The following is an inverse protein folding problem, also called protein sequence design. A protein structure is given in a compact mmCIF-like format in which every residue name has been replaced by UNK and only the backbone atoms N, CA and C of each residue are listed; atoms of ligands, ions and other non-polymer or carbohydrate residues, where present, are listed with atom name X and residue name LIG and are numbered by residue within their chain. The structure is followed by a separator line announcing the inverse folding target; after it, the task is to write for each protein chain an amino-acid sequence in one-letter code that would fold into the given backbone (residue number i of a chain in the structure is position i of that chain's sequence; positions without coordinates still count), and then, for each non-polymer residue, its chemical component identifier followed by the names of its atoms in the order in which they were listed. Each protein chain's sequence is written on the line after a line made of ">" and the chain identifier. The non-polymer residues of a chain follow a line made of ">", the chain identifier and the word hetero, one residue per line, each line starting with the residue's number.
data_IF_146649177378
#
_entry.id   IF_146649177378
#
_cell.length_a   1.000
_cell.length_b   1.000
_cell.length_c   1.000
_cell.angle_alpha   90.00
_cell.angle_beta   90.00
_cell.angle_gamma   90.00
#
_symmetry.space_group_name_H-M   'P 1'
#
loop_
_entity.id
_entity.type
_entity.pdbx_description
1 polymer ?
#
# COMPACT_ATOMS: atom_id res chain seq x y z
N UNK A 1 15.59 28.69 -37.51
CA UNK A 1 14.20 28.65 -37.49
C UNK A 1 13.45 28.57 -35.73
N UNK A 2 13.28 29.52 -35.84
CA UNK A 2 13.12 30.28 -34.32
C UNK A 2 11.11 30.18 -33.68
N UNK A 3 11.41 29.28 -32.72
CA UNK A 3 9.84 28.86 -32.29
C UNK A 3 9.86 29.84 -31.43
N UNK A 4 8.41 30.84 -31.51
CA UNK A 4 8.49 32.00 -30.48
C UNK A 4 7.21 31.20 -29.39
N UNK A 5 7.64 31.26 -28.10
CA UNK A 5 6.92 30.72 -27.17
C UNK A 5 6.37 32.12 -26.07
N UNK A 6 5.20 32.62 -26.50
CA UNK A 6 4.94 33.64 -25.36
C UNK A 6 4.59 33.22 -23.87
N UNK A 7 4.90 34.09 -22.55
CA UNK A 7 4.26 33.88 -21.59
C UNK A 7 4.68 32.66 -20.56
N UNK A 8 5.54 32.83 -20.21
CA UNK A 8 6.05 32.04 -18.90
C UNK A 8 7.31 32.90 -17.95
N UNK A 9 6.78 33.11 -16.23
CA UNK A 9 8.15 34.19 -15.76
C UNK A 9 9.13 33.61 -15.75
N UNK A 10 10.21 34.43 -16.49
CA UNK A 10 12.04 34.35 -16.29
C UNK A 10 12.40 33.78 -14.73
N UNK A 11 11.54 33.41 -13.70
CA UNK A 11 11.85 32.62 -12.13
C UNK A 11 12.24 30.91 -12.39
N UNK A 12 11.74 30.63 -13.12
CA UNK A 12 11.67 29.18 -13.69
C UNK A 12 12.98 28.87 -14.89
N UNK A 13 13.82 29.21 -15.29
CA UNK A 13 14.68 29.15 -16.21
C UNK A 13 16.04 28.78 -16.00
N UNK A 14 16.06 29.44 -14.49
CA UNK A 14 17.51 29.24 -13.61
C UNK A 14 17.82 27.35 -13.33
N UNK A 15 16.60 27.13 -12.71
CA UNK A 15 16.57 25.49 -11.96
C UNK A 15 16.70 24.56 -13.19
N UNK A 16 16.55 24.53 -14.71
CA UNK A 16 16.22 23.93 -15.55
C UNK A 16 18.18 24.15 -16.20
N UNK A 17 18.68 24.82 -16.79
CA UNK A 17 19.52 25.02 -17.02
C UNK A 17 21.25 24.21 -16.24
N UNK A 18 20.94 24.23 -14.69
CA UNK A 18 21.84 23.82 -14.10
C UNK A 18 21.69 22.29 -14.00
N UNK A 19 20.36 21.68 -13.99
CA UNK A 19 20.50 20.18 -14.71
C UNK A 19 20.72 19.81 -15.65
N UNK A 20 20.82 20.53 -16.66
CA UNK A 20 21.33 19.77 -18.01
C UNK A 20 22.50 20.23 -17.79
N UNK A 21 23.57 20.86 -17.37
CA UNK A 21 25.00 21.03 -17.21
C UNK A 21 24.83 19.10 -16.20
N UNK A 22 24.84 19.47 -15.37
CA UNK A 22 24.86 18.11 -14.96
C UNK A 22 25.09 16.83 -15.35
N UNK A 23 24.09 16.60 -16.50
CA UNK A 23 23.90 15.37 -17.08
C UNK A 23 25.07 15.12 -17.66
N UNK A 24 25.51 16.30 -18.34
CA UNK A 24 26.33 16.43 -19.26
C UNK A 24 27.96 15.78 -19.32
N UNK A 25 28.33 15.85 -17.79
CA UNK A 25 29.16 15.23 -17.08
C UNK A 25 29.10 14.07 -16.56
N UNK A 26 27.81 13.50 -16.81
CA UNK A 26 28.03 11.23 -16.94
C UNK A 26 28.50 11.00 -17.86
N UNK A 27 29.08 11.13 -18.45
CA UNK A 27 29.07 10.31 -20.04
C UNK A 27 28.39 8.87 -19.99
N UNK A 28 26.95 8.94 -20.31
CA UNK A 28 25.66 8.54 -20.46
C UNK A 28 25.24 8.72 -21.77
N UNK A 29 25.61 7.87 -22.96
CA UNK A 29 24.97 7.22 -24.10
C UNK A 29 23.93 6.48 -24.05
N UNK A 30 23.05 7.54 -23.65
CA UNK A 30 21.55 7.29 -24.03
C UNK A 30 20.64 8.11 -22.95
N UNK A 31 20.31 9.39 -23.56
CA UNK A 31 19.38 10.34 -22.95
C UNK A 31 18.24 9.70 -23.90
N UNK A 32 16.90 9.24 -22.66
CA UNK A 32 15.59 8.83 -22.49
C UNK A 32 15.31 10.02 -22.41
N UNK A 33 14.01 11.05 -23.48
CA UNK A 33 13.98 12.24 -23.20
C UNK A 33 13.01 11.90 -23.04
N UNK A 34 12.51 12.09 -21.11
CA UNK A 34 11.03 12.19 -20.63
C UNK A 34 10.91 13.93 -20.21
N UNK A 35 9.54 14.21 -21.31
CA UNK A 35 9.79 15.41 -21.14
C UNK A 35 8.46 15.24 -19.40
N UNK A 36 8.55 15.23 -18.27
CA UNK A 36 8.30 15.60 -17.55
C UNK A 36 7.16 17.02 -17.56
N UNK A 37 5.70 16.86 -17.81
CA UNK A 37 4.78 18.07 -17.63
C UNK A 37 4.73 18.03 -16.09
N UNK A 38 5.56 19.97 -15.82
CA UNK A 38 5.26 20.40 -14.38
C UNK A 38 3.99 20.48 -13.98
N UNK A 39 2.98 19.26 -13.11
CA UNK A 39 2.09 19.94 -12.52
C UNK A 39 2.87 21.19 -11.47
N UNK A 40 1.53 22.03 -10.95
CA UNK A 40 1.66 22.83 -10.03
C UNK A 40 1.26 22.42 -8.40
N UNK A 41 2.63 21.25 -7.83
CA UNK A 41 2.41 20.93 -6.68
C UNK A 41 4.05 21.53 -5.49
N UNK A 42 3.67 22.74 -5.53
CA UNK A 42 4.63 23.40 -4.53
C UNK A 42 4.94 22.32 -3.40
N UNK A 43 4.00 21.81 -2.48
CA UNK A 43 3.94 21.14 -1.58
C UNK A 43 5.07 19.64 -1.58
N UNK A 44 5.04 18.82 -3.10
CA UNK A 44 5.41 17.99 -2.99
C UNK A 44 7.26 17.64 -2.80
N UNK A 45 7.69 18.99 -3.04
CA UNK A 45 9.18 19.23 -3.24
C UNK A 45 9.88 18.80 -2.49
N UNK A 46 9.26 19.60 -1.05
CA UNK A 46 9.98 19.51 0.34
C UNK A 46 9.54 18.05 0.80
N UNK A 47 9.11 17.59 0.47
CA UNK A 47 8.87 16.10 1.50
C UNK A 47 9.84 15.38 0.84
N UNK A 48 9.72 14.77 -0.57
CA UNK A 48 10.85 14.53 -1.24
C UNK A 48 12.11 14.67 -1.30
N UNK A 49 12.62 16.15 -1.06
CA UNK A 49 14.04 16.20 -1.08
C UNK A 49 14.18 15.81 0.61
N UNK A 50 13.56 15.35 1.63
CA UNK A 50 13.22 15.15 3.05
C UNK A 50 13.66 13.04 2.99
N UNK A 51 12.94 12.93 2.35
CA UNK A 51 12.98 11.66 1.83
C UNK A 51 14.01 11.33 1.01
N UNK A 52 14.41 11.64 0.00
CA UNK A 52 15.43 11.38 -0.87
C UNK A 52 16.71 11.63 0.10
N UNK A 53 16.69 12.36 1.13
CA UNK A 53 18.15 12.85 2.10
C UNK A 53 18.13 11.41 3.20
N UNK A 54 17.23 11.03 3.08
CA UNK A 54 17.08 10.08 4.50
C UNK A 54 17.28 8.76 3.44
N UNK A 55 16.46 8.76 2.59
CA UNK A 55 16.49 7.19 1.81
C UNK A 55 18.20 6.85 1.38
N UNK A 56 18.94 8.06 0.85
CA UNK A 56 19.81 7.78 0.23
C UNK A 56 21.15 7.71 1.37
N UNK A 57 20.89 7.87 2.61
CA UNK A 57 21.96 7.72 3.49
C UNK A 57 22.26 6.09 3.55
N UNK A 58 23.44 5.72 3.69
CA UNK A 58 24.08 4.48 3.90
C UNK A 58 24.04 4.11 5.40
N UNK A 59 22.93 3.32 5.21
CA UNK A 59 23.11 2.89 7.18
C UNK A 59 23.65 1.86 7.28
N UNK A 60 25.33 2.10 7.77
CA UNK A 60 26.20 1.24 8.15
C UNK A 60 25.72 0.92 9.38
N UNK A 61 25.28 -0.13 10.15
CA UNK A 61 25.48 -0.86 10.85
C UNK A 61 26.04 -2.44 11.05
N UNK A 62 27.43 -2.16 11.47
CA UNK A 62 28.05 -3.75 11.52
C UNK A 62 28.23 -4.33 9.91
N UNK A 63 29.21 -3.91 9.11
CA UNK A 63 29.31 -4.48 7.81
C UNK A 63 28.70 -4.93 7.22
N UNK A 64 27.20 -5.45 7.48
CA UNK A 64 26.52 -5.88 6.57
C UNK A 64 25.50 -4.69 5.55
N UNK A 65 25.52 -4.34 4.31
CA UNK A 65 24.69 -3.12 3.50
C UNK A 65 23.45 -3.79 3.35
N UNK A 66 22.24 -3.05 4.46
CA UNK A 66 21.10 -3.72 4.75
C UNK A 66 20.64 -3.01 3.66
N UNK A 67 19.70 -4.55 2.73
CA UNK A 67 18.71 -4.49 1.98
C UNK A 67 17.53 -3.45 1.69
N UNK A 68 17.14 -2.91 0.80
CA UNK A 68 16.24 -1.66 0.86
C UNK A 68 14.84 -2.10 0.33
N UNK A 69 13.63 -2.01 0.92
CA UNK A 69 11.96 -2.27 0.94
C UNK A 69 11.63 -1.29 -0.12
N UNK A 70 12.07 -2.29 -1.34
CA UNK A 70 11.87 -1.35 -2.94
C UNK A 70 10.51 -2.45 -3.45
N UNK A 71 9.98 -3.59 -2.85
CA UNK A 71 8.94 -4.66 -3.58
C UNK A 71 7.78 -4.78 -2.49
N UNK A 72 6.47 -4.50 -3.12
CA UNK A 72 5.45 -4.80 -1.92
C UNK A 72 5.04 -6.22 -2.83
N UNK A 73 4.03 -6.91 -2.23
CA UNK A 73 2.95 -8.14 -2.40
C UNK A 73 1.55 -7.61 -1.76
N UNK A 74 0.59 -7.68 -2.93
CA UNK A 74 -0.56 -6.85 -2.44
C UNK A 74 -1.65 -8.92 -2.73
N UNK A 75 -2.20 -8.79 -1.64
CA UNK A 75 -2.90 -10.12 -1.83
C UNK A 75 -4.40 -9.77 -2.18
N UNK A 76 -4.63 -10.18 -3.68
CA UNK A 76 -6.11 -9.70 -3.53
C UNK A 76 -7.20 -11.06 -4.20
N UNK A 77 -6.72 -12.09 -4.26
CA UNK A 77 -6.94 -13.32 -4.88
C UNK A 77 -8.63 -13.85 -3.20
N UNK A 78 -8.97 -13.31 -2.37
CA UNK A 78 -10.30 -13.34 -1.84
C UNK A 78 -11.26 -13.19 -2.65
N UNK A 79 -12.38 -13.94 -2.15
CA UNK A 79 -13.97 -14.10 -3.09
C UNK A 79 -14.56 -13.15 -2.77
N UNK A 80 -14.85 -12.05 -1.62
CA UNK A 80 -15.45 -11.36 -1.04
C UNK A 80 -16.47 -11.15 -0.87
N UNK A 81 -17.21 -12.15 -0.73
CA UNK A 81 -18.14 -12.74 0.07
C UNK A 81 -19.54 -11.77 0.88
N UNK A 82 -18.55 -11.19 1.77
CA UNK A 82 -19.26 -10.20 2.68
C UNK A 82 -20.15 -8.73 1.81
N UNK A 83 -20.05 -8.83 0.29
CA UNK A 83 -21.04 -8.27 -0.50
C UNK A 83 -21.70 -8.57 -1.82
N UNK A 84 -21.68 -9.65 -1.21
CA UNK A 84 -22.55 -10.28 -2.54
C UNK A 84 -23.86 -9.71 -2.36
N UNK A 85 -24.57 -9.61 -3.79
CA UNK A 85 -24.18 -10.05 -4.72
C UNK A 85 -23.55 -9.19 -5.71
N UNK A 86 -22.81 -8.05 -5.63
CA UNK A 86 -22.03 -7.34 -5.81
C UNK A 86 -21.14 -7.79 -6.82
N UNK A 87 -20.28 -8.00 -5.40
CA UNK A 87 -18.83 -9.05 -6.19
C UNK A 87 -18.72 -10.87 -6.17
N UNK A 88 -20.02 -10.93 -6.90
CA UNK A 88 -19.98 -11.90 -7.88
C UNK A 88 -19.59 -11.82 -9.71
N UNK A 89 -19.55 -10.68 -9.90
CA UNK A 89 -19.01 -10.09 -11.12
C UNK A 89 -17.51 -9.17 -11.04
N UNK A 90 -17.46 -8.37 -9.75
CA UNK A 90 -16.78 -6.97 -9.35
C UNK A 90 -15.67 -6.96 -8.24
N UNK A 91 -14.55 -7.16 -8.41
CA UNK A 91 -13.69 -7.72 -7.23
C UNK A 91 -13.84 -6.82 -6.28
N UNK A 92 -13.76 -7.41 -5.05
CA UNK A 92 -14.06 -6.66 -3.55
C UNK A 92 -13.03 -5.28 -3.87
N UNK A 93 -11.29 -5.66 -4.24
CA UNK A 93 -10.94 -4.19 -4.60
C UNK A 93 -10.92 -3.24 -5.80
N UNK A 94 -11.94 -3.57 -6.28
CA UNK A 94 -12.37 -2.66 -7.28
C UNK A 94 -13.69 -2.31 -6.74
N UNK A 95 -13.99 -2.27 -5.36
CA UNK A 95 -15.09 -1.55 -5.26
C UNK A 95 -14.79 -0.02 -4.99
N UNK A 96 -15.42 1.11 -5.64
CA UNK A 96 -14.73 2.64 -5.74
C UNK A 96 -14.75 3.36 -4.69
N UNK A 97 -14.28 3.89 -3.98
CA UNK A 97 -14.99 4.85 -3.36
C UNK A 97 -14.48 6.26 -3.72
N UNK A 98 -15.89 6.39 -4.03
CA UNK A 98 -16.52 7.48 -5.20
C UNK A 98 -16.20 7.32 -6.31
N UNK A 99 -15.02 7.80 -6.63
CA UNK A 99 -14.55 7.04 -8.54
C UNK A 99 -13.50 6.28 -8.61
N UNK A 100 -12.79 6.08 -7.55
CA UNK A 100 -11.37 5.12 -7.48
C UNK A 100 -11.64 4.40 -6.91
N UNK A 101 -11.16 3.20 -7.62
CA UNK A 101 -11.17 2.17 -7.09
C UNK A 101 -10.20 1.85 -5.96
N UNK A 102 -10.54 0.87 -4.45
CA UNK A 102 -10.26 0.64 -3.39
C UNK A 102 -8.23 0.10 -3.69
N UNK A 103 -8.14 -0.25 -4.46
CA UNK A 103 -6.98 -1.20 -5.11
C UNK A 103 -6.14 0.15 -5.25
N UNK A 104 -6.69 1.26 -5.80
CA UNK A 104 -5.39 2.61 -6.65
C UNK A 104 -4.82 3.02 -5.06
N UNK A 105 -5.55 3.04 -3.83
CA UNK A 105 -4.99 3.45 -2.70
C UNK A 105 -4.01 2.95 -2.29
N UNK A 106 -3.95 1.18 -2.19
CA UNK A 106 -3.38 0.73 -1.62
C UNK A 106 -1.66 1.05 -2.85
N UNK A 107 -2.29 0.64 -3.83
CA UNK A 107 -0.99 1.04 -4.92
C UNK A 107 -0.06 2.40 -4.02
N UNK A 108 -1.17 3.49 -4.28
CA UNK A 108 -0.80 4.60 -4.34
C UNK A 108 0.09 4.58 -2.79
N UNK A 109 -0.93 4.56 -2.05
CA UNK A 109 0.52 4.27 -0.25
C UNK A 109 2.09 3.49 -0.81
N UNK A 110 1.82 2.72 -1.52
CA UNK A 110 3.36 1.78 -1.46
C UNK A 110 4.12 3.01 -2.36
N UNK A 111 3.67 3.61 -3.65
CA UNK A 111 4.61 4.55 -4.08
C UNK A 111 4.91 5.55 -3.78
N UNK A 112 3.98 6.19 -2.80
CA UNK A 112 4.19 7.39 -1.66
C UNK A 112 5.51 6.61 -1.04
N UNK A 113 5.19 5.74 -0.17
CA UNK A 113 6.52 4.64 0.75
C UNK A 113 8.18 4.46 -0.27
N UNK A 114 7.67 5.05 -1.55
CA UNK A 114 9.31 4.58 -2.62
C UNK A 114 9.31 3.28 -3.25
N UNK A 115 8.10 2.32 -2.77
CA UNK A 115 7.78 0.76 -3.40
C UNK A 115 8.03 0.93 -4.58
N UNK A 116 8.60 0.55 -5.88
CA UNK A 116 8.61 0.42 -7.41
C UNK A 116 7.84 -0.56 -7.96
N UNK A 117 7.89 -1.88 -7.30
CA UNK A 117 8.06 -2.94 -8.05
C UNK A 117 6.68 -3.75 -7.28
N UNK A 118 5.80 -4.20 -7.85
CA UNK A 118 4.15 -4.15 -7.09
C UNK A 118 4.09 -5.93 -7.62
N UNK A 119 3.47 -6.61 -6.94
CA UNK A 119 2.92 -8.12 -7.21
C UNK A 119 1.41 -8.24 -6.45
N UNK A 120 0.84 -8.42 -7.47
CA UNK A 120 -0.76 -8.54 -7.35
C UNK A 120 -1.02 -9.82 -7.49
N UNK A 121 -1.55 -10.56 -6.44
CA UNK A 121 -1.66 -11.74 -6.32
C UNK A 121 -3.50 -11.87 -6.51
N UNK A 122 -4.00 -12.48 -7.70
CA UNK A 122 -4.89 -12.48 -8.16
C UNK A 122 -5.19 -13.60 -8.09
N UNK A 123 -7.17 -14.14 -8.23
CA UNK A 123 -7.69 -15.09 -8.35
C UNK A 123 -8.67 -15.52 -9.89
N UNK A 124 -8.86 -16.41 -10.12
CA UNK A 124 -10.31 -16.08 -11.33
C UNK A 124 -11.01 -15.05 -11.44
N UNK A 125 -11.37 -14.77 -12.36
CA UNK A 125 -12.27 -13.73 -12.28
C UNK A 125 -12.00 -12.43 -11.88
N UNK A 126 -10.71 -11.78 -11.45
CA UNK A 126 -10.22 -10.52 -11.12
C UNK A 126 -9.15 -9.61 -12.44
N UNK A 127 -10.01 -10.03 -13.86
CA UNK A 127 -9.15 -9.57 -14.88
C UNK A 127 -8.75 -7.76 -14.88
N UNK A 128 -10.44 -7.19 -13.99
CA UNK A 128 -10.58 -5.77 -14.02
C UNK A 128 -9.46 -5.00 -13.11
N UNK A 129 -8.57 -5.84 -12.20
CA UNK A 129 -7.86 -5.55 -11.51
C UNK A 129 -6.31 -5.37 -12.31
N UNK A 130 -6.09 -6.39 -13.48
CA UNK A 130 -5.17 -6.08 -13.87
C UNK A 130 -5.61 -4.91 -15.84
N UNK A 131 -6.85 -5.07 -16.05
CA UNK A 131 -7.39 -3.78 -17.26
C UNK A 131 -7.08 -2.55 -16.41
N UNK A 132 -7.60 -2.02 -15.13
CA UNK A 132 -7.29 -0.74 -14.14
C UNK A 132 -6.06 -0.60 -14.42
N UNK A 133 -4.70 -1.32 -14.02
CA UNK A 133 -3.26 -0.90 -13.97
C UNK A 133 -2.98 -0.76 -15.59
N UNK A 134 -3.63 -1.39 -16.42
CA UNK A 134 -2.71 -1.69 -17.77
C UNK A 134 -3.17 -0.08 -18.68
N UNK A 135 -2.27 -0.29 -19.33
CA UNK A 135 -2.79 0.94 -21.09
C UNK A 135 -4.30 0.78 -21.77
N UNK A 136 -4.80 1.61 -21.35
CA UNK A 136 -6.62 1.33 -22.06
C UNK A 136 -5.65 2.34 -23.38
N UNK A 137 -5.51 1.88 -24.70
CA UNK A 137 -5.21 3.12 -25.57
C UNK A 137 -6.13 3.15 -26.16
N UNK A 138 -7.03 2.69 -26.34
CA UNK A 138 -8.54 3.03 -26.95
C UNK A 138 -9.06 4.04 -26.43
N UNK A 139 -9.23 3.96 -25.19
CA UNK A 139 -9.68 5.17 -23.82
C UNK A 139 -9.11 6.40 -24.11
N UNK A 140 -7.63 6.05 -24.01
CA UNK A 140 -7.15 7.49 -23.99
C UNK A 140 -7.01 7.96 -25.18
N UNK A 141 -6.98 7.34 -26.58
CA UNK A 141 -7.44 7.62 -28.07
C UNK A 141 -8.61 8.47 -28.15
N UNK A 142 -9.52 8.11 -27.37
CA UNK A 142 -11.29 8.86 -28.12
C UNK A 142 -11.37 9.81 -26.88
N UNK A 143 -10.45 10.06 -25.68
CA UNK A 143 -10.74 11.10 -25.09
C UNK A 143 -9.62 12.44 -25.29
N UNK A 144 -8.44 12.10 -26.05
CA UNK A 144 -7.80 13.35 -26.64
C UNK A 144 -8.33 13.66 -28.37
N UNK A 145 -9.39 13.12 -28.59
CA UNK A 145 -9.62 13.31 -30.09
C UNK A 145 -11.29 14.19 -29.71
N UNK A 146 -12.03 13.52 -28.24
CA UNK A 146 -12.75 14.35 -28.12
C UNK A 146 -12.70 15.84 -26.59
N UNK A 147 -11.06 16.01 -26.89
CA UNK A 147 -10.60 17.56 -26.47
C UNK A 147 -10.68 17.08 -25.24
N UNK A 148 -10.34 16.07 -24.45
CA UNK A 148 -10.16 15.62 -23.10
C UNK A 148 -9.14 14.94 -22.03
N UNK A 149 -8.36 15.70 -22.74
CA UNK A 149 -6.61 15.50 -22.70
C UNK A 149 -6.14 15.47 -20.91
N UNK A 150 -6.35 16.12 -19.84
CA UNK A 150 -6.39 16.06 -18.46
C UNK A 150 -6.99 14.59 -18.54
N UNK A 151 -8.26 14.07 -18.42
CA UNK A 151 -8.61 12.62 -18.37
C UNK A 151 -7.82 11.23 -18.89
N UNK A 152 -7.66 11.78 -19.93
CA UNK A 152 -6.56 11.09 -20.84
C UNK A 152 -5.32 10.84 -20.05
N UNK A 153 -4.73 11.73 -19.52
CA UNK A 153 -3.58 12.24 -18.80
C UNK A 153 -3.56 11.32 -17.23
N UNK A 154 -4.67 11.66 -16.83
CA UNK A 154 -5.28 11.21 -15.73
C UNK A 154 -5.08 9.44 -15.90
N UNK A 155 -6.01 9.03 -17.05
CA UNK A 155 -5.97 7.37 -16.57
C UNK A 155 -4.66 6.71 -17.65
N UNK A 156 -3.71 7.85 -18.21
CA UNK A 156 -2.40 7.11 -18.37
C UNK A 156 -1.21 7.24 -17.51
N UNK A 157 -1.27 8.01 -16.35
CA UNK A 157 -0.92 7.98 -14.79
C UNK A 157 -1.55 7.04 -14.10
N UNK A 158 -2.29 6.55 -14.10
CA UNK A 158 -2.56 4.95 -13.30
C UNK A 158 -1.93 3.98 -13.71
N UNK A 159 -1.36 4.06 -15.11
CA UNK A 159 -0.67 3.04 -15.76
C UNK A 159 0.89 2.87 -15.54
N UNK A 160 1.18 4.55 -15.19
CA UNK A 160 2.37 4.36 -15.02
C UNK A 160 2.83 4.64 -13.36
N UNK A 161 1.79 4.51 -12.61
CA UNK A 161 1.99 4.96 -11.20
C UNK A 161 3.23 3.54 -10.52
N UNK A 162 3.60 2.35 -10.67
CA UNK A 162 4.51 1.63 -10.60
C UNK A 162 4.57 0.11 -11.58
N UNK A 163 5.50 -0.19 -11.81
CA UNK A 163 5.31 -1.21 -11.93
C UNK A 163 4.73 -2.58 -11.56
N UNK A 164 3.39 -2.65 -12.02
CA UNK A 164 2.64 -3.98 -11.78
C UNK A 164 2.60 -5.20 -12.07
N UNK A 165 3.00 -6.25 -11.56
CA UNK A 165 2.99 -7.16 -11.54
C UNK A 165 1.49 -8.04 -11.79
N UNK A 166 1.38 -9.39 -11.77
CA UNK A 166 0.51 -9.98 -11.67
C UNK A 166 0.59 -11.28 -11.60
N UNK A 167 0.09 -12.24 -10.66
CA UNK A 167 0.49 -13.89 -10.33
C UNK A 167 -0.73 -13.98 -9.90
N UNK A 168 -1.54 -15.15 -10.38
CA UNK A 168 -2.90 -15.96 -10.10
C UNK A 168 -2.14 -17.45 -8.92
N UNK A 169 -3.52 -17.06 -7.57
CA UNK A 169 -3.33 -18.08 -6.60
C UNK A 169 -4.36 -19.40 -7.57
N UNK A 170 -4.04 -20.51 -7.33
CA UNK A 170 -5.31 -21.26 -8.26
C UNK A 170 -5.95 -21.70 -7.50
N UNK A 171 -5.98 -22.07 -6.13
CA UNK A 171 -7.04 -22.05 -5.01
C UNK A 171 -6.89 -21.24 -3.74
N UNK A 172 -7.86 -20.76 -3.17
CA UNK A 172 -8.35 -20.35 -2.02
C UNK A 172 -7.24 -21.09 -0.63
N UNK A 173 -5.99 -21.09 -0.53
CA UNK A 173 -5.38 -21.34 0.93
C UNK A 173 -5.62 -20.43 1.98
N UNK A 174 -5.75 -19.52 1.87
CA UNK A 174 -5.48 -18.73 3.57
C UNK A 174 -4.57 -17.45 2.47
N UNK A 175 -4.25 -16.87 3.50
CA UNK A 175 -3.60 -15.54 3.34
C UNK A 175 -1.47 -15.72 3.10
N UNK A 176 -1.49 -16.88 3.85
CA UNK A 176 -0.14 -17.27 4.13
C UNK A 176 0.22 -17.87 2.55
N UNK A 177 -0.94 -18.77 2.16
CA UNK A 177 -0.80 -19.36 1.35
C UNK A 177 -0.47 -18.65 -0.32
N UNK A 178 -1.42 -17.77 -0.44
CA UNK A 178 -0.99 -16.27 -1.57
C UNK A 178 0.45 -15.77 -1.26
N UNK A 179 1.08 -15.59 0.08
CA UNK A 179 2.10 -14.91 0.13
C UNK A 179 3.74 -16.36 -0.61
N UNK A 180 3.08 -17.22 -1.01
CA UNK A 180 4.18 -18.21 -1.47
C UNK A 180 4.32 -17.80 -2.57
N UNK A 181 2.86 -17.74 -3.63
CA UNK A 181 3.39 -16.97 -5.06
C UNK A 181 4.25 -16.00 -5.42
N UNK A 182 4.50 -15.00 -4.00
CA UNK A 182 5.30 -13.85 -4.54
C UNK A 182 7.01 -14.17 -4.31
N UNK A 183 7.40 -16.12 -3.82
CA UNK A 183 8.71 -16.23 -4.05
C UNK A 183 9.67 -15.59 -5.04
N UNK A 184 9.32 -15.95 -5.95
CA UNK A 184 10.11 -15.82 -7.04
C UNK A 184 10.65 -14.30 -7.64
N UNK A 185 9.19 -13.82 -7.36
CA UNK A 185 9.75 -12.14 -7.31
C UNK A 185 10.06 -11.20 -6.45
N UNK A 186 9.88 -12.09 -5.16
CA UNK A 186 10.61 -11.04 -4.18
C UNK A 186 12.28 -11.12 -3.70
N UNK A 187 12.60 -12.61 -4.45
CA UNK A 187 13.73 -13.41 -4.19
C UNK A 187 14.66 -12.95 -2.86
N UNK A 188 15.26 -12.82 -2.74
CA UNK A 188 16.18 -12.50 -1.55
C UNK A 188 15.95 -11.53 -0.70
N UNK A 189 15.22 -10.61 -1.14
CA UNK A 189 14.95 -9.12 -0.63
C UNK A 189 13.56 -8.79 0.42
N UNK A 190 14.22 -8.32 1.38
CA UNK A 190 12.90 -7.52 2.49
C UNK A 190 12.00 -6.75 1.76
N UNK A 191 10.44 -7.16 1.94
CA UNK A 191 9.10 -6.64 0.92
C UNK A 191 8.16 -6.38 1.83
N UNK A 192 7.42 -5.47 1.01
CA UNK A 192 6.06 -5.15 2.05
C UNK A 192 4.95 -6.15 1.29
N UNK A 193 3.92 -6.41 2.77
CA UNK A 193 2.93 -7.08 2.44
C UNK A 193 2.09 -6.07 2.75
N UNK A 194 0.91 -5.60 1.86
CA UNK A 194 -0.21 -4.90 2.19
C UNK A 194 -1.92 -5.45 1.89
N UNK A 195 -2.36 -5.84 2.74
CA UNK A 195 -4.01 -6.25 2.18
C UNK A 195 -4.70 -5.03 1.46
N UNK A 196 -5.45 -5.81 0.63
CA UNK A 196 -6.03 -4.88 -0.59
C UNK A 196 -7.61 -4.72 0.22
N UNK A 197 -8.10 -5.02 0.98
CA UNK A 197 -9.04 -4.65 1.69
C UNK A 197 -9.04 -4.24 2.89
N UNK A 198 -7.87 -3.63 3.28
CA UNK A 198 -7.23 -2.42 4.38
C UNK A 198 -7.08 -1.14 3.90
N UNK A 199 -7.56 0.23 3.76
CA UNK A 199 -7.55 1.46 3.36
C UNK A 199 -6.81 2.35 4.56
N UNK A 200 -5.58 2.73 4.43
CA UNK A 200 -5.40 3.56 5.32
C UNK A 200 -5.37 4.87 4.59
N UNK A 201 -5.88 5.81 5.42
CA UNK A 201 -5.65 7.02 5.02
C UNK A 201 -4.55 7.55 5.24
N UNK A 202 -3.09 8.70 5.01
CA UNK A 202 -2.58 9.01 5.58
C UNK A 202 -2.48 10.30 5.45
N UNK A 203 -2.29 10.92 7.09
CA UNK A 203 -2.48 12.13 7.40
C UNK A 203 -1.13 13.28 6.90
N UNK A 204 0.61 12.61 7.01
CA UNK A 204 1.49 12.99 6.94
C UNK A 204 2.27 11.89 6.64
N UNK A 205 1.99 10.41 6.66
CA UNK A 205 3.30 9.61 5.79
C UNK A 205 2.06 8.40 6.05
N UNK A 206 2.78 7.86 4.77
CA UNK A 206 2.01 6.36 4.53
C UNK A 206 2.38 5.43 5.78
N UNK A 207 1.66 4.51 5.77
CA UNK A 207 1.58 3.63 7.45
C UNK A 207 2.57 2.68 6.50
N UNK A 208 2.78 2.21 5.50
CA UNK A 208 3.79 1.31 4.82
C UNK A 208 5.31 2.05 4.85
N UNK A 209 5.06 3.40 4.64
CA UNK A 209 6.35 3.72 4.76
C UNK A 209 7.06 3.90 6.41
N UNK A 210 6.05 4.11 7.15
CA UNK A 210 6.95 4.00 8.87
C UNK A 210 7.00 2.87 9.33
N UNK A 211 6.48 1.79 8.35
CA UNK A 211 6.73 0.15 8.95
C UNK A 211 8.31 -0.08 8.53
N UNK A 212 8.58 0.56 6.83
CA UNK A 212 9.79 0.39 5.94
C UNK A 212 10.88 1.45 7.21
N UNK A 213 10.31 2.54 8.06
CA UNK A 213 11.35 3.12 8.69
C UNK A 213 11.78 2.14 10.01
N UNK A 214 10.61 1.41 10.61
CA UNK A 214 10.81 0.47 11.73
C UNK A 214 12.11 -0.66 11.41
N UNK A 215 11.82 -0.90 10.21
CA UNK A 215 12.46 -1.99 9.53
C UNK A 215 14.26 -1.70 9.31
N UNK A 216 14.22 -0.29 9.14
CA UNK A 216 15.29 -0.02 8.56
C UNK A 216 15.98 0.02 10.18
N UNK A 217 15.29 0.40 11.53
CA UNK A 217 15.85 0.30 12.95
C UNK A 217 15.95 -1.28 13.24
N UNK A 218 15.07 -1.55 13.09
CA UNK A 218 15.28 -3.04 13.69
C UNK A 218 15.74 -4.28 13.73
N UNK A 219 15.89 -4.28 11.73
CA UNK A 219 16.09 -5.36 10.84
C UNK A 219 15.28 -6.88 11.48
N UNK A 220 14.11 -6.57 12.24
CA UNK A 220 13.17 -7.78 11.82
C UNK A 220 12.10 -7.95 11.15
N UNK A 221 11.27 -8.20 11.69
CA UNK A 221 9.75 -8.80 10.76
C UNK A 221 9.21 -7.80 11.45
N UNK A 222 8.31 -6.82 10.69
CA UNK A 222 7.68 -5.57 11.20
C UNK A 222 5.76 -5.43 10.98
N UNK A 223 4.79 -5.97 11.78
CA UNK A 223 3.68 -5.64 11.54
C UNK A 223 3.09 -4.50 12.25
N UNK A 224 2.38 -3.66 11.30
CA UNK A 224 1.80 -2.71 11.52
C UNK A 224 0.72 -3.25 12.11
N UNK A 225 0.14 -2.22 13.00
CA UNK A 225 -0.60 -2.39 14.35
C UNK A 225 -1.34 -1.30 15.13
N UNK A 226 -2.33 -1.48 15.71
CA UNK A 226 -3.60 -0.75 16.54
C UNK A 226 -3.38 -0.92 17.64
N UNK A 227 -4.14 -0.16 18.69
CA UNK A 227 -5.02 -0.55 19.53
C UNK A 227 -6.41 -0.46 19.09
N UNK A 228 -7.13 -1.70 19.46
CA UNK A 228 -8.78 -1.72 18.75
C UNK A 228 -9.45 -1.97 20.36
N UNK A 229 -11.00 -1.81 20.42
CA UNK A 229 -11.59 -2.03 21.28
C UNK A 229 -11.86 -3.63 21.38
N UNK A 230 -11.77 -4.22 22.78
CA UNK A 230 -12.18 -5.84 23.02
C UNK A 230 -12.78 -6.36 22.01
N UNK A 231 -13.82 -6.19 22.24
CA UNK A 231 -14.91 -7.00 20.97
C UNK A 231 -14.46 -6.91 19.51
N UNK A 232 -13.88 -6.27 19.18
CA UNK A 232 -13.13 -6.52 17.63
C UNK A 232 -11.76 -7.27 17.17
N UNK A 233 -11.15 -7.80 18.95
CA UNK A 233 -10.03 -8.45 18.69
C UNK A 233 -10.28 -9.76 18.04
N UNK A 234 -11.45 -10.35 18.15
CA UNK A 234 -11.65 -11.46 17.52
C UNK A 234 -11.73 -11.60 15.75
N UNK A 235 -11.52 -10.50 15.38
CA UNK A 235 -11.24 -10.36 14.50
C UNK A 235 -10.09 -10.21 13.44
N UNK A 236 -9.04 -9.89 14.08
CA UNK A 236 -7.72 -10.55 13.91
C UNK A 236 -6.40 -10.49 14.41
N UNK A 237 -5.32 -10.90 13.82
CA UNK A 237 -4.04 -11.21 14.62
C UNK A 237 -3.64 -10.57 16.28
N UNK A 238 -3.62 -10.98 17.26
CA UNK A 238 -3.30 -10.16 18.29
C UNK A 238 -1.84 -10.00 18.42
N UNK A 239 -1.05 -9.12 19.08
CA UNK A 239 0.08 -9.61 19.37
C UNK A 239 0.29 -9.66 21.14
N UNK A 240 1.97 -10.25 21.11
CA UNK A 240 1.94 -10.01 22.59
C UNK A 240 3.35 -9.52 22.72
N UNK A 241 3.08 -8.19 23.53
CA UNK A 241 4.74 -7.44 23.39
C UNK A 241 5.50 -7.92 24.71
N UNK A 242 7.07 -7.99 23.83
CA UNK A 242 8.47 -8.66 25.08
C UNK A 242 7.72 -7.97 26.28
N UNK A 243 7.24 -6.41 26.50
CA UNK A 243 7.18 -6.08 28.07
C UNK A 243 5.95 -4.90 28.00
N UNK A 244 5.77 -3.74 28.12
CA UNK A 244 4.71 -3.17 28.02
C UNK A 244 4.57 -2.61 26.08
N UNK A 245 2.83 -2.71 25.46
CA UNK A 245 3.09 -1.64 24.38
C UNK A 245 2.79 -0.53 24.65
N UNK A 246 4.69 0.11 24.69
CA UNK A 246 4.68 1.34 25.17
C UNK A 246 5.23 1.99 23.49
N UNK A 247 5.55 3.54 23.33
CA UNK A 247 6.39 3.80 22.08
C UNK A 247 5.08 3.57 20.80
N UNK A 248 6.08 3.60 19.98
CA UNK A 248 5.63 3.58 18.47
C UNK A 248 6.53 1.91 17.91
N UNK A 249 7.19 1.55 18.32
CA UNK A 249 7.41 0.62 18.02
C UNK A 249 8.30 -0.48 19.59
N UNK A 250 7.95 -1.69 19.43
CA UNK A 250 8.04 -2.47 20.30
C UNK A 250 7.99 -4.14 19.81
N UNK A 251 8.70 -4.98 20.75
CA UNK A 251 8.89 -5.73 20.38
C UNK A 251 7.94 -7.15 20.67
N UNK A 252 7.86 -7.82 20.06
CA UNK A 252 7.00 -8.65 19.78
C UNK A 252 7.43 -10.33 20.52
N UNK A 253 6.48 -11.24 21.45
CA UNK A 253 6.88 -12.29 21.88
C UNK A 253 6.22 -13.63 21.49
N UNK A 254 4.58 -12.94 20.99
CA UNK A 254 3.84 -13.98 20.61
C UNK A 254 2.55 -13.48 19.88
N UNK A 255 2.01 -13.98 19.24
CA UNK A 255 0.72 -13.70 18.75
C UNK A 255 -0.75 -14.84 18.08
N UNK A 256 -1.73 -14.60 18.18
CA UNK A 256 -2.59 -15.37 18.37
C UNK A 256 -3.95 -15.08 16.86
N UNK A 257 -4.00 -15.25 16.30
CA UNK A 257 -5.05 -15.42 15.04
C UNK A 257 -6.16 -15.67 15.65
N UNK A 258 -7.51 -14.38 15.28
CA UNK A 258 -8.44 -14.46 15.64
C UNK A 258 -8.92 -15.31 17.09
N UNK A 259 -8.37 -14.24 18.12
CA UNK A 259 -8.77 -14.76 19.57
C UNK A 259 -10.14 -15.34 19.70
N UNK A 260 -10.60 -16.70 19.76
CA UNK A 260 -12.28 -17.13 20.16
C UNK A 260 -12.68 -16.30 21.04
N UNK A 261 -11.98 -16.46 22.27
CA UNK A 261 -12.20 -15.71 23.28
C UNK A 261 -11.52 -13.47 23.55
N UNK A 262 -12.17 -13.01 23.27
CA UNK A 262 -11.40 -11.58 23.10
C UNK A 262 -10.86 -11.39 24.53
N UNK A 263 -11.64 -12.18 25.66
CA UNK A 263 -10.81 -11.73 26.85
C UNK A 263 -9.47 -12.31 27.26
N UNK A 264 -8.98 -13.28 26.39
CA UNK A 264 -7.63 -14.17 26.60
C UNK A 264 -7.15 -13.59 25.18
N UNK A 265 -7.27 -12.59 24.89
CA UNK A 265 -6.01 -11.95 24.35
C UNK A 265 -5.13 -11.46 24.47
N UNK A 266 -3.89 -11.90 24.30
CA UNK A 266 -2.86 -11.55 25.11
C UNK A 266 -2.57 -9.63 25.27
N UNK A 267 -2.76 -9.24 24.27
CA UNK A 267 -3.12 -7.67 24.48
C UNK A 267 -3.94 -7.12 23.85
N UNK A 268 -4.23 -5.42 24.02
CA UNK A 268 -5.64 -4.78 23.02
C UNK A 268 -4.62 -4.85 21.58
N UNK A 269 -3.71 -4.73 20.82
CA UNK A 269 -2.77 -4.69 20.04
C UNK A 269 -3.17 -5.47 18.26
N UNK A 270 -4.06 -5.17 18.17
CA UNK A 270 -4.10 -6.05 16.81
C UNK A 270 -3.31 -5.76 15.35
N UNK A 271 -2.58 -6.51 14.80
CA UNK A 271 -2.19 -6.43 13.31
C UNK A 271 -3.37 -6.18 12.26
N UNK A 272 -3.01 -5.01 11.18
CA UNK A 272 -3.94 -4.64 10.34
C UNK A 272 -2.68 -4.50 9.13
N UNK A 273 -3.20 -5.53 7.87
CA UNK A 273 -3.08 -5.40 6.53
C UNK A 273 -1.51 -4.82 6.31
N UNK A 274 -0.76 -4.43 7.35
CA UNK A 274 0.54 -3.89 6.75
C UNK A 274 1.58 -4.50 7.25
N UNK A 275 2.68 -5.33 6.47
CA UNK A 275 3.72 -5.58 6.62
C UNK A 275 4.96 -5.42 6.38
N UNK A 276 6.16 -5.58 6.86
CA UNK A 276 7.12 -5.74 6.25
C UNK A 276 7.99 -7.43 6.48
N UNK A 277 8.31 -7.90 5.78
CA UNK A 277 8.82 -9.41 5.90
C UNK A 277 10.21 -9.18 5.52
N UNK A 278 10.95 -10.58 5.97
CA UNK A 278 12.46 -10.90 5.46
C UNK A 278 11.85 -12.11 4.74
N UNK A 279 12.90 -12.29 3.32
CA UNK A 279 12.67 -13.30 2.20
C UNK A 279 12.69 -14.67 2.76
N UNK A 280 13.18 -14.81 4.20
CA UNK A 280 13.14 -16.23 4.84
C UNK A 280 11.37 -16.35 5.50
N UNK A 281 10.57 -15.79 5.52
CA UNK A 281 9.36 -15.85 5.43
C UNK A 281 9.05 -17.34 4.31
N UNK A 282 9.31 -17.44 3.60
CA UNK A 282 8.90 -18.19 2.50
C UNK A 282 9.42 -19.86 3.03
N UNK A 283 10.37 -19.81 3.40
CA UNK A 283 10.82 -21.25 3.91
C UNK A 283 10.27 -21.74 5.51
N UNK A 284 9.59 -20.52 6.09
CA UNK A 284 8.67 -20.91 7.32
C UNK A 284 6.75 -20.96 6.66
N UNK A 285 6.65 -20.56 5.53
CA UNK A 285 5.50 -20.68 5.06
C UNK A 285 5.39 -21.95 4.44
N UNK A 286 6.42 -22.60 4.00
CA UNK A 286 6.22 -23.99 3.09
C UNK A 286 5.85 -25.15 4.57
N UNK A 287 6.67 -24.84 5.46
CA UNK A 287 6.20 -26.03 6.55
C UNK A 287 5.25 -25.38 7.34
N UNK A 288 4.75 -24.58 7.39
CA UNK A 288 3.33 -23.37 8.14
C UNK A 288 2.20 -24.43 8.21
N UNK A 289 1.59 -25.31 9.07
CA UNK A 289 0.33 -26.08 9.38
C UNK A 289 -1.13 -25.12 8.76
N UNK A 290 -1.68 -25.96 8.47
CA UNK A 290 -3.18 -25.66 8.43
C UNK A 290 -3.63 -24.85 9.78
N UNK A 291 -4.15 -23.77 9.76
CA UNK A 291 -4.26 -23.02 11.29
C UNK A 291 -6.21 -22.87 11.22
N UNK A 292 -6.46 -21.42 11.54
CA UNK A 292 -8.01 -21.41 11.49
C UNK A 292 -8.47 -21.33 10.83
N UNK A 293 -9.39 -21.82 10.09
CA UNK A 293 -10.51 -22.10 8.92
C UNK A 293 -9.88 -23.33 8.06
N UNK A 294 -8.62 -23.88 8.52
CA UNK A 294 -8.05 -25.02 7.64
C UNK A 294 -7.20 -24.44 6.49
N UNK A 295 -7.35 -22.82 6.67
CA UNK A 295 -6.24 -22.12 5.65
C UNK A 295 -4.74 -21.91 6.28
N UNK A 296 -4.09 -21.47 5.34
CA UNK A 296 -2.55 -21.43 6.17
C UNK A 296 -2.40 -19.85 6.36
N UNK A 297 -2.25 -19.30 7.48
CA UNK A 297 -2.06 -17.87 8.00
C UNK A 297 -0.98 -17.53 7.83
N UNK A 298 -1.15 -16.20 7.71
CA UNK A 298 0.22 -15.38 7.81
C UNK A 298 0.84 -15.37 9.12
N UNK A 299 -0.14 -14.56 10.24
CA UNK A 299 0.40 -14.99 11.24
C UNK A 299 0.88 -16.16 11.99
N UNK A 300 0.32 -17.78 11.63
CA UNK A 300 0.72 -18.54 12.10
C UNK A 300 2.46 -18.89 12.23
N UNK A 301 2.85 -18.34 10.49
CA UNK A 301 3.50 -18.66 9.72
C UNK A 301 5.05 -17.34 10.69
N UNK A 302 4.35 -16.30 10.93
CA UNK A 302 5.20 -14.88 11.22
C UNK A 302 5.34 -15.64 13.08
N UNK A 303 4.20 -15.92 13.61
CA UNK A 303 4.34 -16.64 14.93
C UNK A 303 5.74 -18.11 14.91
N UNK A 304 5.84 -18.79 14.24
CA UNK A 304 6.60 -19.68 13.75
C UNK A 304 8.22 -19.41 13.69
N UNK A 305 8.12 -18.28 13.23
CA UNK A 305 9.23 -17.30 12.73
C UNK A 305 10.01 -16.78 13.87
N UNK A 306 9.44 -16.28 14.96
CA UNK A 306 9.66 -16.00 16.46
C UNK A 306 10.87 -16.76 16.89
N UNK A 307 11.11 -17.84 16.60
CA UNK A 307 12.15 -18.87 16.95
C UNK A 307 13.51 -18.74 16.30
N UNK A 308 13.80 -17.94 15.33
CA UNK A 308 14.99 -17.22 14.08
C UNK A 308 15.10 -15.77 14.47
N UNK A 309 14.24 -15.44 14.26
CA UNK A 309 14.16 -14.00 13.95
C UNK A 309 13.17 -13.11 15.02
N UNK A 310 13.56 -11.78 15.40
CA UNK A 310 12.81 -10.72 16.03
C UNK A 310 11.44 -10.53 15.22
N UNK A 311 10.69 -9.90 16.00
CA UNK A 311 9.43 -9.34 15.26
C UNK A 311 9.05 -7.94 16.43
N UNK A 312 8.46 -7.34 15.51
CA UNK A 312 8.44 -6.01 16.27
C UNK A 312 6.77 -5.51 15.68
N UNK A 313 6.03 -4.61 16.62
CA UNK A 313 4.81 -4.04 16.10
C UNK A 313 5.41 -2.44 16.30
N UNK A 314 4.88 -1.93 15.33
CA UNK A 314 5.00 -0.60 14.52
C UNK A 314 3.58 -0.16 14.70
N UNK A 315 2.99 1.00 15.82
CA UNK A 315 1.92 1.92 15.67
C UNK A 315 1.73 2.92 15.03
N UNK A 316 1.30 2.85 13.57
CA UNK A 316 1.58 3.50 12.61
C UNK A 316 0.30 4.29 12.72
N UNK A 317 0.54 5.51 12.22
CA UNK A 317 -0.51 7.01 11.80
C UNK A 317 -1.74 6.71 11.04
N UNK A 318 -2.60 7.69 10.94
CA UNK A 318 -3.47 7.62 9.85
C UNK A 318 -4.72 6.91 10.36
N UNK A 319 -6.28 6.97 9.39
CA UNK A 319 -7.39 6.90 10.30
C UNK A 319 -7.29 5.30 8.75
N UNK A 320 -7.52 4.37 9.51
CA UNK A 320 -8.23 2.60 8.86
C UNK A 320 -9.56 2.63 8.57
N UNK A 321 -9.66 2.19 7.43
CA UNK A 321 -11.32 1.36 6.96
C UNK A 321 -11.04 0.04 6.44
N UNK A 322 -11.75 -0.74 7.32
CA UNK A 322 -12.33 -1.97 7.04
C UNK A 322 -13.13 -1.91 5.71
N UNK A 323 -12.34 -1.70 4.53
CA UNK A 323 -13.09 -1.38 3.39
C UNK A 323 -13.92 -3.26 2.71
N UNK A 324 -13.33 -4.15 3.94
CA UNK A 324 -13.86 -5.82 3.67
C UNK A 324 -15.44 -5.65 4.71
N UNK A 325 -16.01 -5.01 5.22
CA UNK A 325 -17.03 -4.67 6.24
C UNK A 325 -17.96 -3.33 5.29
N UNK A 326 -18.91 -3.51 5.20
CA UNK A 326 -19.90 -3.16 4.61
C UNK A 326 -19.99 -1.54 5.25
N UNK A 327 -20.12 -1.05 6.62
CA UNK A 327 -20.07 0.03 6.77
C UNK A 327 -18.50 0.42 7.35
N UNK A 328 -17.52 -0.21 7.18
CA UNK A 328 -16.62 0.07 6.78
C UNK A 328 -16.03 0.94 5.43
N UNK A 329 -16.90 0.22 4.78
CA UNK A 329 -16.69 0.89 3.26
C UNK A 329 -17.84 1.60 3.29
N UNK A 330 -19.37 2.09 3.94
CA UNK A 330 -19.92 3.12 3.86
C UNK A 330 -19.04 4.43 4.82
N UNK A 331 -18.51 3.99 5.52
CA UNK A 331 -17.73 5.02 6.58
C UNK A 331 -16.09 5.90 5.64
N UNK A 332 -15.58 5.25 4.86
CA UNK A 332 -14.72 5.84 4.01
C UNK A 332 -15.47 6.29 2.45
N UNK A 333 -15.72 5.67 2.20
CA UNK A 333 -16.92 7.15 0.92
C UNK A 333 -17.94 8.01 1.85
N UNK A 334 -17.89 8.16 2.84
CA UNK A 334 -18.44 8.95 3.42
C UNK A 334 -17.24 10.35 3.82
N UNK A 335 -16.03 9.90 4.09
CA UNK A 335 -15.12 10.37 4.79
C UNK A 335 -14.39 11.22 3.97
N UNK A 336 -14.14 10.20 2.94
CA UNK A 336 -13.42 10.71 1.51
C UNK A 336 -14.32 12.16 0.35
N UNK A 337 -15.37 11.71 0.58
CA UNK A 337 -16.67 12.54 -0.06
C UNK A 337 -16.50 13.93 0.76
N UNK A 338 -16.39 13.97 2.10
CA UNK A 338 -16.52 15.31 2.99
C UNK A 338 -14.78 15.79 2.43
N UNK A 339 -14.21 15.42 2.17
CA UNK A 339 -12.88 15.77 2.02
C UNK A 339 -12.71 16.66 0.60
N UNK A 340 -13.37 16.00 -0.77
CA UNK A 340 -13.38 16.58 -1.77
C UNK A 340 -14.19 17.93 -2.02
N UNK A 341 -13.70 18.77 -2.84
CA UNK A 341 -14.44 20.45 -2.89
C UNK A 341 -15.36 20.40 -3.73
N UNK A 342 -15.81 19.30 -4.58
CA UNK A 342 -16.93 19.29 -5.49
C UNK A 342 -18.20 18.15 -4.57
N UNK A 343 -17.82 17.95 -3.75
CA UNK A 343 -19.11 16.97 -3.24
C UNK A 343 -19.07 17.56 -1.48
N UNK A 344 -18.56 17.92 -1.08
CA UNK A 344 -18.24 18.52 0.60
C UNK A 344 -19.29 18.80 0.84
N UNK A 345 -19.78 20.28 0.32
CA UNK A 345 -20.93 20.79 0.52
C UNK A 345 -22.39 19.90 0.69
N UNK A 346 -22.77 19.40 -0.52
CA UNK A 346 -23.63 18.70 -0.87
C UNK A 346 -23.95 17.28 0.23
N UNK A 347 -22.81 16.48 0.27
CA UNK A 347 -22.53 15.71 1.13
C UNK A 347 -23.41 16.25 2.96
N UNK A 348 -22.73 17.52 3.05
CA UNK A 348 -22.60 18.04 4.51
C UNK A 348 -24.00 18.33 4.89
N UNK A 349 -24.81 18.43 3.55
CA UNK A 349 -25.96 19.28 3.67
C UNK A 349 -26.89 17.63 3.62
N UNK A 350 -26.57 17.14 2.96
CA UNK A 350 -27.70 15.59 3.26
C UNK A 350 -27.59 15.07 4.32
N UNK A 351 -26.47 14.98 5.13
CA UNK A 351 -26.20 14.66 6.34
C UNK A 351 -27.13 14.99 7.50
N UNK A 352 -26.85 16.65 7.40
CA UNK A 352 -27.82 17.10 8.22
C UNK A 352 -29.36 16.91 8.31
N UNK A 353 -29.55 16.92 7.27
CA UNK A 353 -31.16 16.34 6.31
C UNK A 353 -31.49 15.38 7.30
N UNK A 354 -31.01 14.16 7.02
CA UNK A 354 -30.95 12.58 7.56
C UNK A 354 -30.78 12.59 9.00
N UNK A 355 -29.58 13.11 9.74
CA UNK A 355 -29.78 12.99 11.33
C UNK A 355 -30.97 14.19 11.89
N UNK A 356 -31.78 14.87 11.37
CA UNK A 356 -33.17 15.52 11.81
C UNK A 356 -34.23 15.11 11.20
N UNK A 357 -34.23 13.67 10.61
CA UNK A 357 -35.46 12.06 10.45
C UNK A 357 -35.44 11.38 11.69
#
# INVERSE_FOLDING_TARGET
>A
MAIYFPLFPKRYFIGAFDYLIKCQRIGASKAIFVFKIAFPSVCFRKEKKKFDKWYNQPSSLGGTIMKKVTKAVIPAAGMGTRFLPATKALPKEMLPIIDTPNIHYIVQEAVKAGIQDILIIVSNSKESIEDYFDVNFELETRLRQSGKDAQADEIRAIANMANVCFVRQEEPKGLGDAIKYAKTFVGDEPFAVMLGDDLIDDAEKPAIGELIEAYYQTEGTILGCRKVPQNLLKKYGVVKPFDKAEGKVFQVTDMVEKPKDPSLAPSDVAVLGRYVLPPEIFDVLERTPKGVGGEIQLTDAIRLSLEQRKCYACIFTGERYDIGDKFGYIKATLDFALRRDDLRDSVKEYIRKVAEE
#
